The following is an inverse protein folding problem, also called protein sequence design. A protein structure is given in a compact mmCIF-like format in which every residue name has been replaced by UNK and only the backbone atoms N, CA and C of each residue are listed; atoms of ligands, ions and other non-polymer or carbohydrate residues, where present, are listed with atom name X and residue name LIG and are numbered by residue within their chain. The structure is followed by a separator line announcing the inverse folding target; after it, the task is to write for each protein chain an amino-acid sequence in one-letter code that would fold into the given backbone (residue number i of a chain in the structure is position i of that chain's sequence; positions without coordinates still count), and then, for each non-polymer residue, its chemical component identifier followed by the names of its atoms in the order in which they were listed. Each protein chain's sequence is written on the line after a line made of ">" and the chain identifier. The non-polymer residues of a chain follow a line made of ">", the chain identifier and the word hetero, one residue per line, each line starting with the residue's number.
data_IF_142532850666
#
_entry.id   IF_142532850666
#
_cell.length_a   1.000
_cell.length_b   1.000
_cell.length_c   1.000
_cell.angle_alpha   90.00
_cell.angle_beta   90.00
_cell.angle_gamma   90.00
#
_symmetry.space_group_name_H-M   'P 1'
#
loop_
_entity.id
_entity.type
_entity.pdbx_description
1 polymer ?
#
# COMPACT_ATOMS: atom_id res chain seq x y z
N UNK A 1 -0.09 0.06 4.19
CA UNK A 1 0.99 -0.22 4.93
C UNK A 1 0.76 -1.87 5.56
N UNK A 2 0.59 -1.56 7.10
CA UNK A 2 0.58 -2.06 8.19
C UNK A 2 -0.48 -3.67 7.15
N UNK A 3 -1.26 -3.29 7.32
CA UNK A 3 -2.52 -3.79 6.57
C UNK A 3 -2.29 -4.56 5.11
N UNK A 4 -1.67 -4.04 4.32
CA UNK A 4 -0.81 -4.78 2.88
C UNK A 4 -0.22 -5.34 3.23
N UNK A 5 0.95 -5.70 4.16
CA UNK A 5 1.99 -6.38 4.52
C UNK A 5 1.50 -7.82 5.03
N UNK A 6 0.49 -7.81 5.91
CA UNK A 6 -0.64 -8.74 6.48
C UNK A 6 -1.23 -9.48 5.89
N UNK A 7 -1.62 -9.18 4.71
CA UNK A 7 -2.28 -9.53 2.97
C UNK A 7 -0.79 -10.41 2.67
N UNK A 8 0.07 -9.29 2.11
CA UNK A 8 1.51 -10.24 1.86
C UNK A 8 1.81 -11.43 2.46
N UNK A 9 2.05 -11.31 3.70
CA UNK A 9 2.44 -12.56 4.47
C UNK A 9 1.36 -13.67 4.74
N UNK A 10 0.01 -13.11 4.74
CA UNK A 10 -1.28 -14.51 4.58
C UNK A 10 -1.14 -14.42 3.14
N UNK A 11 -1.02 -14.44 2.16
CA UNK A 11 -0.87 -15.18 0.81
C UNK A 11 0.88 -15.86 0.89
N UNK A 12 1.94 -14.99 1.22
CA UNK A 12 3.05 -16.17 1.34
C UNK A 12 2.92 -17.64 2.38
N UNK A 13 1.80 -17.68 3.07
CA UNK A 13 1.99 -18.51 3.73
C UNK A 13 1.11 -19.83 3.07
N UNK A 14 -0.42 -18.96 2.59
CA UNK A 14 -0.98 -20.07 1.79
C UNK A 14 -0.03 -20.65 0.54
N UNK A 15 0.81 -19.49 -0.16
CA UNK A 15 1.73 -20.51 -1.39
C UNK A 15 3.07 -21.65 -0.77
N UNK A 16 3.40 -21.96 0.35
CA UNK A 16 3.97 -22.62 1.17
C UNK A 16 3.89 -23.85 1.09
N UNK A 17 4.32 -24.50 0.33
CA UNK A 17 4.31 -26.31 0.38
C UNK A 17 4.10 -26.95 1.92
N UNK A 18 5.23 -26.42 2.86
CA UNK A 18 5.54 -27.53 3.48
C UNK A 18 4.35 -26.66 5.22
N UNK A 19 3.80 -27.59 5.57
CA UNK A 19 2.35 -27.42 6.48
C UNK A 19 3.14 -26.89 8.09
N UNK A 20 4.63 -27.15 8.31
CA UNK A 20 5.02 -26.67 9.71
C UNK A 20 5.38 -25.37 9.45
N UNK A 21 5.88 -24.57 8.04
CA UNK A 21 6.26 -23.44 7.83
C UNK A 21 5.22 -22.46 7.77
N UNK A 22 4.24 -22.90 7.42
CA UNK A 22 2.80 -22.23 7.03
C UNK A 22 2.06 -22.22 8.87
N UNK A 23 2.68 -23.26 9.64
CA UNK A 23 1.90 -22.63 10.68
C UNK A 23 2.72 -22.07 11.69
N UNK A 24 3.68 -22.69 11.43
CA UNK A 24 5.02 -21.09 12.13
C UNK A 24 4.29 -19.43 11.74
N UNK A 25 4.38 -19.33 10.60
CA UNK A 25 4.68 -17.89 9.96
C UNK A 25 2.72 -17.71 10.20
N UNK A 26 1.95 -18.41 10.13
CA UNK A 26 0.45 -17.57 11.19
C UNK A 26 0.47 -17.88 12.41
N UNK A 27 1.72 -18.09 13.18
CA UNK A 27 1.63 -17.67 14.54
C UNK A 27 1.91 -16.23 14.90
N UNK A 28 1.15 -16.06 15.86
CA UNK A 28 1.00 -14.31 16.30
C UNK A 28 2.12 -13.69 16.12
N UNK A 29 3.12 -14.59 16.70
CA UNK A 29 4.68 -14.13 17.44
C UNK A 29 5.11 -13.86 16.27
N UNK A 30 5.30 -14.65 14.94
CA UNK A 30 5.54 -14.50 13.57
C UNK A 30 4.92 -13.42 13.01
N UNK A 31 3.85 -12.89 13.15
CA UNK A 31 3.56 -12.00 12.43
C UNK A 31 4.37 -10.61 13.45
N UNK A 32 4.30 -10.95 14.29
CA UNK A 32 4.47 -9.49 15.47
C UNK A 32 6.31 -9.23 15.38
N UNK A 33 6.73 -10.56 14.95
CA UNK A 33 7.99 -10.40 14.48
C UNK A 33 8.21 -10.03 13.16
N UNK A 34 7.60 -10.49 12.22
CA UNK A 34 7.89 -9.69 10.90
C UNK A 34 7.59 -8.04 10.72
N UNK A 35 6.66 -7.72 11.52
CA UNK A 35 6.40 -6.40 11.66
C UNK A 35 7.42 -5.65 12.57
N UNK A 36 8.01 -5.91 13.72
CA UNK A 36 9.25 -5.60 13.99
C UNK A 36 10.04 -5.74 13.15
N UNK A 37 10.91 -6.43 12.38
CA UNK A 37 11.52 -6.32 11.49
C UNK A 37 11.35 -5.30 10.13
N UNK A 38 10.51 -5.26 9.79
CA UNK A 38 9.97 -4.15 8.89
C UNK A 38 10.13 -3.37 9.49
N UNK A 39 9.22 -2.69 10.71
CA UNK A 39 9.69 -0.92 11.38
C UNK A 39 11.34 -1.21 11.58
N UNK A 40 12.14 -1.99 12.12
CA UNK A 40 13.58 -2.46 12.01
C UNK A 40 14.38 -1.55 10.88
N UNK A 41 13.61 -2.24 9.41
CA UNK A 41 14.36 -2.01 7.91
C UNK A 41 14.18 -0.48 7.57
N UNK A 42 12.98 -0.34 7.95
CA UNK A 42 12.58 0.91 7.85
C UNK A 42 13.16 1.85 8.61
N UNK A 43 13.33 2.39 10.07
CA UNK A 43 14.21 2.64 11.03
C UNK A 43 15.85 3.11 10.62
N UNK A 44 16.41 1.88 10.09
CA UNK A 44 17.53 1.39 9.60
C UNK A 44 17.76 2.23 8.35
N UNK A 45 17.18 2.65 7.47
CA UNK A 45 16.78 3.22 6.65
C UNK A 45 16.96 4.95 6.77
N UNK A 46 16.11 4.82 7.67
CA UNK A 46 15.95 6.72 8.11
C UNK A 46 16.63 7.46 9.11
N UNK A 47 17.33 6.50 9.77
CA UNK A 47 17.99 7.11 10.84
C UNK A 47 19.20 7.36 10.14
N UNK A 48 20.10 6.64 9.09
CA UNK A 48 21.24 7.62 8.08
C UNK A 48 21.00 8.60 7.72
N UNK A 49 19.50 8.60 6.87
CA UNK A 49 19.36 9.72 6.13
C UNK A 49 19.05 11.02 7.16
N UNK A 50 18.31 10.65 8.26
CA UNK A 50 17.98 11.93 9.47
C UNK A 50 19.91 12.52 9.96
N UNK A 51 20.68 11.42 10.34
CA UNK A 51 21.51 11.56 11.12
C UNK A 51 22.28 12.33 9.81
N UNK A 52 22.58 12.21 8.98
CA UNK A 52 23.50 13.00 7.45
C UNK A 52 22.87 14.26 7.35
N UNK A 53 21.70 14.42 8.14
CA UNK A 53 20.80 16.02 7.53
C UNK A 53 21.20 16.17 9.19
N UNK A 54 21.72 15.92 10.10
CA UNK A 54 21.74 16.56 11.63
C UNK A 54 22.94 17.06 11.21
N UNK A 55 23.73 16.62 11.04
CA UNK A 55 25.12 17.44 10.26
C UNK A 55 25.11 18.92 9.49
N UNK A 56 24.18 20.27 10.19
CA UNK A 56 23.49 20.76 9.71
C UNK A 56 24.37 22.30 9.41
N UNK A 57 25.55 22.10 10.09
CA UNK A 57 26.50 23.29 10.13
C UNK A 57 27.03 23.70 8.82
N UNK A 58 27.62 22.59 8.00
CA UNK A 58 27.92 22.54 6.69
C UNK A 58 26.45 22.82 5.69
N UNK A 59 25.49 22.51 6.11
CA UNK A 59 24.30 22.79 4.96
C UNK A 59 23.61 24.29 4.85
N UNK A 60 23.96 24.82 6.64
CA UNK A 60 23.60 26.28 6.81
C UNK A 60 24.93 27.60 5.70
N UNK A 61 26.12 26.79 5.99
CA UNK A 61 27.00 27.45 5.29
C UNK A 61 26.65 27.28 3.75
N UNK A 62 26.23 26.04 3.32
CA UNK A 62 26.12 26.62 2.10
C UNK A 62 24.87 27.06 1.32
N UNK A 63 23.87 26.64 2.03
CA UNK A 63 22.54 27.42 2.17
C UNK A 63 22.99 28.99 2.07
N UNK A 64 23.59 29.15 3.06
CA UNK A 64 24.37 30.76 3.47
C UNK A 64 24.87 31.22 2.14
N UNK A 65 25.60 30.80 1.28
CA UNK A 65 26.64 30.98 0.38
C UNK A 65 25.34 30.72 -1.12
N UNK A 66 24.86 30.28 -0.74
CA UNK A 66 23.76 30.02 -2.20
C UNK A 66 22.71 31.18 -2.07
N UNK A 67 22.41 31.78 -0.76
CA UNK A 67 21.53 33.05 -0.84
C UNK A 67 22.17 34.34 -1.52
N UNK A 68 23.33 34.10 -1.37
CA UNK A 68 24.27 35.09 -1.61
C UNK A 68 24.62 34.72 -3.50
N UNK A 69 24.51 33.99 -3.89
CA UNK A 69 24.70 33.34 -5.26
C UNK A 69 22.92 34.19 -5.94
N UNK A 70 22.19 33.57 -5.38
CA UNK A 70 20.88 33.63 -5.36
C UNK A 70 20.25 34.94 -5.68
N UNK A 71 20.71 35.45 -4.82
CA UNK A 71 20.32 37.19 -5.01
C UNK A 71 21.06 38.21 -6.02
N UNK A 72 22.38 37.60 -5.95
CA UNK A 72 23.15 38.29 -7.17
C UNK A 72 23.11 37.50 -8.56
N UNK A 73 21.98 36.63 -8.85
CA UNK A 73 21.81 35.86 -10.04
C UNK A 73 20.61 36.39 -10.60
N UNK A 74 19.66 36.91 -9.74
CA UNK A 74 17.84 36.99 -10.03
C UNK A 74 17.95 38.25 -10.12
N UNK A 75 18.61 39.04 -9.51
CA UNK A 75 17.97 40.61 -9.00
C UNK A 75 16.30 40.50 -8.33
N UNK A 76 16.50 39.63 -7.58
CA UNK A 76 14.83 39.85 -7.08
C UNK A 76 14.91 40.62 -5.83
N UNK A 77 14.42 42.20 -6.16
CA UNK A 77 14.38 43.00 -4.57
C UNK A 77 13.02 42.02 -3.67
N UNK A 78 13.28 41.07 -2.99
CA UNK A 78 12.67 39.96 -2.24
C UNK A 78 12.86 41.07 -0.59
N UNK A 79 11.88 41.47 -0.30
CA UNK A 79 11.92 42.59 1.10
C UNK A 79 11.87 41.39 2.12
N UNK A 80 12.59 41.26 2.35
CA UNK A 80 13.03 39.51 3.33
C UNK A 80 12.25 40.08 5.04
N UNK A 81 11.49 40.13 5.46
CA UNK A 81 11.16 40.86 6.61
C UNK A 81 11.90 39.60 7.73
N UNK A 82 12.32 40.59 8.96
CA UNK A 82 13.08 40.22 9.54
C UNK A 82 12.71 38.88 10.33
N UNK A 83 13.03 37.89 10.35
CA UNK A 83 12.52 36.73 10.61
C UNK A 83 13.17 35.33 10.04
N UNK A 84 14.27 34.72 10.82
CA UNK A 84 15.20 34.16 10.65
C UNK A 84 14.24 32.37 11.04
N UNK A 85 12.85 32.78 11.53
CA UNK A 85 12.52 31.57 11.21
C UNK A 85 12.09 30.87 10.39
N UNK A 86 10.99 31.79 9.36
CA UNK A 86 10.73 31.14 8.12
C UNK A 86 11.80 30.78 7.25
N UNK A 87 13.28 30.82 7.01
CA UNK A 87 14.12 29.97 6.56
C UNK A 87 14.08 28.75 7.36
N UNK A 88 14.45 28.89 8.87
CA UNK A 88 14.40 27.25 9.17
C UNK A 88 13.34 25.99 9.44
N UNK A 89 12.12 26.91 8.68
CA UNK A 89 10.81 25.93 8.52
C UNK A 89 11.59 25.10 7.54
N UNK A 90 12.07 25.67 6.06
CA UNK A 90 12.29 25.63 4.97
C UNK A 90 12.66 24.30 4.73
N UNK A 91 14.07 24.48 5.19
CA UNK A 91 15.19 23.53 5.51
C UNK A 91 14.56 22.07 6.83
N UNK A 92 13.91 22.49 7.66
CA UNK A 92 13.15 20.85 8.51
C UNK A 92 12.48 20.38 7.58
N UNK A 93 11.32 21.01 6.91
CA UNK A 93 10.37 20.15 5.96
C UNK A 93 11.18 19.81 4.75
N UNK A 94 12.12 20.07 3.83
CA UNK A 94 12.83 19.43 2.98
C UNK A 94 13.31 18.42 3.35
N UNK A 95 13.82 18.54 4.56
CA UNK A 95 14.82 17.04 5.45
C UNK A 95 13.30 16.34 5.64
N UNK A 96 12.19 16.31 6.39
CA UNK A 96 11.65 15.41 6.55
C UNK A 96 10.86 15.16 5.44
N UNK A 97 10.93 15.76 4.13
CA UNK A 97 10.13 15.10 3.05
C UNK A 97 11.29 13.94 2.62
N UNK A 98 11.76 14.76 2.15
CA UNK A 98 13.13 13.62 2.01
C UNK A 98 13.25 11.83 2.64
N UNK A 99 13.65 12.35 4.09
CA UNK A 99 13.49 11.11 4.87
C UNK A 99 11.82 10.10 4.49
N UNK A 100 10.66 10.70 4.66
CA UNK A 100 9.56 10.46 4.03
C UNK A 100 9.73 9.53 3.02
N UNK A 101 10.30 10.32 1.72
CA UNK A 101 10.01 9.26 0.64
C UNK A 101 10.85 8.74 0.09
N UNK A 102 12.61 8.37 0.84
CA UNK A 102 13.02 7.44 0.86
C UNK A 102 12.62 6.33 1.60
N UNK A 103 12.10 6.17 2.67
CA UNK A 103 11.12 5.34 3.66
C UNK A 103 9.68 4.76 2.55
N UNK A 104 9.13 5.35 2.04
CA UNK A 104 7.84 4.96 1.05
C UNK A 104 8.80 3.77 -0.25
N UNK A 105 9.65 5.08 -0.51
CA UNK A 105 10.70 3.89 -1.90
C UNK A 105 10.75 2.72 -1.36
N UNK A 106 12.17 2.68 -0.52
CA UNK A 106 12.10 0.97 0.31
C UNK A 106 11.01 0.44 0.85
N UNK A 107 10.19 0.88 1.17
CA UNK A 107 9.20 0.11 1.68
C UNK A 107 8.36 -0.40 0.51
N UNK A 108 7.62 0.33 -0.82
CA UNK A 108 7.54 -0.40 -1.54
C UNK A 108 8.04 -1.58 -2.94
N UNK A 109 9.35 -0.94 -2.36
CA UNK A 109 10.67 -1.89 -3.49
C UNK A 109 10.18 -3.23 -2.79
N UNK A 110 10.28 -3.06 -1.23
CA UNK A 110 10.76 -4.32 -0.67
C UNK A 110 9.11 -5.04 -0.99
N UNK A 111 8.51 -4.71 -1.18
CA UNK A 111 6.86 -5.06 -0.98
C UNK A 111 6.65 -5.62 -2.61
N UNK A 112 7.27 -4.92 -3.06
CA UNK A 112 7.12 -5.62 -4.80
C UNK A 112 8.00 -6.35 -5.16
N UNK A 113 9.19 -6.80 -4.38
CA UNK A 113 9.91 -8.01 -4.41
C UNK A 113 9.18 -8.93 -3.69
N UNK A 114 8.79 -9.13 -2.77
CA UNK A 114 7.93 -10.04 -1.81
C UNK A 114 6.60 -10.58 -2.92
N UNK A 115 5.92 -9.79 -3.56
CA UNK A 115 4.90 -9.90 -4.30
C UNK A 115 4.91 -10.49 -5.89
N UNK A 116 6.34 -10.07 -6.19
CA UNK A 116 7.04 -10.84 -7.16
C UNK A 116 7.41 -12.57 -6.96
N UNK A 117 8.30 -12.16 -5.90
CA UNK A 117 8.28 -13.91 -5.07
C UNK A 117 7.02 -14.88 -4.58
N UNK A 118 5.81 -14.16 -4.51
CA UNK A 118 4.80 -14.98 -4.09
C UNK A 118 3.89 -15.43 -5.48
N UNK A 119 4.50 -14.26 -6.60
CA UNK A 119 3.76 -14.73 -8.44
C UNK A 119 4.49 -15.44 -8.66
N UNK A 120 5.75 -15.66 -8.28
CA UNK A 120 6.79 -16.94 -8.90
C UNK A 120 6.41 -18.13 -7.95
N UNK A 121 6.56 -18.34 -6.43
CA UNK A 121 6.05 -19.37 -6.12
C UNK A 121 4.73 -19.93 -6.40
N UNK A 122 3.48 -19.13 -6.34
CA UNK A 122 2.09 -19.73 -6.85
C UNK A 122 2.15 -20.49 -8.60
N UNK A 123 2.89 -19.64 -9.49
CA UNK A 123 2.75 -20.16 -10.33
C UNK A 123 3.83 -21.76 -10.48
N UNK A 124 4.89 -22.05 -9.74
CA UNK A 124 5.94 -22.88 -9.78
C UNK A 124 4.80 -24.38 -9.37
N UNK A 125 3.77 -23.99 -8.03
CA UNK A 125 3.37 -24.51 -7.18
C UNK A 125 1.40 -24.48 -7.88
N UNK A 126 1.55 -24.28 -8.90
CA UNK A 126 0.39 -24.20 -9.71
C UNK A 126 -0.93 -25.93 -9.58
N UNK A 127 0.25 -26.91 -9.68
CA UNK A 127 -0.45 -28.14 -9.47
C UNK A 127 -1.02 -28.53 -8.28
N UNK A 128 -0.48 -28.13 -7.27
CA UNK A 128 -0.71 -27.97 -5.65
C UNK A 128 -2.62 -27.00 -5.32
N UNK A 129 -2.87 -26.93 -6.54
CA UNK A 129 -4.24 -25.92 -6.64
C UNK A 129 -4.99 -26.31 -7.57
N UNK A 130 -6.45 -26.24 -7.07
CA UNK A 130 -7.40 -26.48 -8.09
C UNK A 130 -7.82 -25.16 -9.19
N UNK A 131 -7.96 -25.78 -10.71
CA UNK A 131 -7.85 -24.68 -11.56
C UNK A 131 -8.32 -23.42 -10.86
N UNK A 132 -9.69 -23.48 -10.09
CA UNK A 132 -10.37 -22.28 -9.60
C UNK A 132 -9.65 -21.63 -8.52
N UNK A 133 -9.49 -22.44 -7.35
CA UNK A 133 -8.36 -21.46 -6.52
C UNK A 133 -7.57 -20.54 -6.92
N UNK A 134 -6.61 -21.86 -8.46
CA UNK A 134 -5.35 -20.84 -8.46
C UNK A 134 -6.12 -19.54 -9.19
N UNK A 135 -7.00 -19.59 -10.28
CA UNK A 135 -7.11 -18.24 -10.84
C UNK A 135 -7.29 -17.77 -9.52
N UNK A 136 -8.15 -17.58 -8.74
CA UNK A 136 -8.71 -16.58 -7.41
C UNK A 136 -7.19 -16.13 -7.07
N UNK A 137 -6.53 -17.21 -6.67
CA UNK A 137 -5.28 -16.31 -5.82
C UNK A 137 -4.28 -15.40 -6.69
N UNK A 138 -4.09 -15.68 -7.95
CA UNK A 138 -3.56 -15.45 -9.26
C UNK A 138 -4.16 -14.01 -9.52
N UNK A 139 -5.34 -13.65 -9.70
CA UNK A 139 -5.97 -12.58 -9.67
C UNK A 139 -6.04 -12.03 -8.68
N UNK A 140 -6.04 -12.07 -7.03
CA UNK A 140 -5.40 -11.65 -6.01
C UNK A 140 -4.33 -10.81 -5.95
N UNK A 141 -2.98 -11.84 -6.28
CA UNK A 141 -1.76 -11.58 -6.27
C UNK A 141 -1.39 -10.05 -7.41
N UNK A 142 -2.30 -10.52 -8.40
CA UNK A 142 -2.25 -9.28 -9.59
C UNK A 142 -2.76 -8.03 -9.20
N UNK A 143 -4.02 -7.79 -8.16
CA UNK A 143 -4.16 -7.11 -7.77
C UNK A 143 -3.42 -5.98 -6.55
N UNK A 144 -2.81 -7.22 -6.08
CA UNK A 144 -1.88 -6.80 -5.50
C UNK A 144 -0.90 -6.24 -5.78
N UNK A 145 -0.17 -6.63 -6.35
CA UNK A 145 0.79 -6.05 -7.77
C UNK A 145 0.30 -4.38 -8.28
N UNK A 146 -0.89 -4.41 -8.62
CA UNK A 146 -1.68 -3.30 -8.76
C UNK A 146 -1.90 -2.05 -8.12
N UNK A 147 -2.26 -2.75 -7.03
CA UNK A 147 -2.37 -1.44 -5.77
C UNK A 147 -0.73 -0.94 -5.08
N UNK A 148 0.25 -2.00 -4.91
CA UNK A 148 1.46 -1.44 -4.94
C UNK A 148 1.92 -0.22 -5.67
N UNK A 149 1.25 -0.35 -7.23
CA UNK A 149 1.68 1.08 -7.87
C UNK A 149 0.88 2.42 -7.81
N UNK A 150 -0.26 2.20 -6.71
CA UNK A 150 -0.77 3.24 -6.86
C UNK A 150 -0.09 4.29 -5.99
N UNK A 151 0.50 3.80 -4.69
CA UNK A 151 1.60 4.69 -3.64
C UNK A 151 2.74 5.48 -4.60
N UNK A 152 2.86 4.85 -5.32
CA UNK A 152 4.32 5.35 -6.67
C UNK A 152 3.72 6.43 -7.39
N UNK A 153 2.65 6.25 -8.11
CA UNK A 153 1.73 7.24 -8.92
C UNK A 153 1.34 8.80 -7.93
N UNK A 154 0.21 8.18 -7.12
CA UNK A 154 -0.05 9.38 -6.17
C UNK A 154 0.55 10.16 -5.52
N UNK A 155 1.40 9.09 -4.59
CA UNK A 155 2.19 9.53 -3.60
C UNK A 155 3.39 10.05 -3.80
N UNK A 156 4.23 8.93 -4.44
CA UNK A 156 5.84 9.53 -4.58
C UNK A 156 6.03 10.02 -5.78
N UNK A 157 4.82 10.45 -6.60
CA UNK A 157 5.43 10.77 -8.46
C UNK A 157 5.17 12.51 -7.76
N UNK A 158 3.84 12.80 -6.73
CA UNK A 158 3.75 14.36 -6.87
C UNK A 158 4.66 14.83 -6.00
N UNK A 159 5.19 14.28 -4.96
CA UNK A 159 6.68 14.38 -3.88
C UNK A 159 7.92 14.66 -4.38
N UNK A 160 7.87 13.65 -5.76
CA UNK A 160 8.98 13.62 -6.14
C UNK A 160 9.41 15.44 -7.32
N UNK A 161 8.04 15.77 -7.53
CA UNK A 161 8.08 16.53 -8.45
C UNK A 161 8.13 18.12 -7.68
N UNK A 162 7.77 17.77 -6.18
CA UNK A 162 7.30 18.91 -5.58
C UNK A 162 8.75 19.47 -5.00
N UNK A 163 9.93 18.19 -4.74
CA UNK A 163 11.50 18.09 -4.52
C UNK A 163 12.46 18.88 -5.63
N UNK A 164 11.93 18.33 -6.87
CA UNK A 164 12.59 18.19 -8.16
C UNK A 164 12.26 19.89 -8.18
N UNK A 165 11.31 20.62 -8.27
CA UNK A 165 10.63 22.24 -8.27
C UNK A 165 11.72 23.02 -7.07
N UNK A 166 11.52 22.43 -6.17
CA UNK A 166 12.21 23.03 -4.58
C UNK A 166 13.50 22.93 -5.15
N UNK A 167 14.19 21.83 -5.52
CA UNK A 167 15.69 21.56 -5.37
C UNK A 167 16.39 22.82 -6.78
N UNK A 168 15.59 23.02 -7.59
CA UNK A 168 15.61 23.67 -8.84
C UNK A 168 15.61 25.56 -8.79
N UNK A 169 14.80 25.47 -7.50
CA UNK A 169 14.05 26.60 -6.96
C UNK A 169 12.90 27.22 -8.18
N UNK A 170 12.64 26.34 -9.19
CA UNK A 170 11.69 26.54 -9.70
C UNK A 170 10.10 26.95 -8.91
N UNK A 171 9.45 28.15 -9.18
CA UNK A 171 8.06 28.91 -8.52
C UNK A 171 7.00 27.42 -8.86
N UNK A 172 6.33 26.75 -7.67
CA UNK A 172 5.43 26.17 -8.19
C UNK A 172 4.13 27.30 -8.22
N UNK A 173 3.26 26.95 -9.56
CA UNK A 173 2.19 28.34 -9.57
C UNK A 173 1.65 26.93 -8.81
N UNK A 174 0.49 28.38 -8.58
CA UNK A 174 -1.06 27.44 -7.11
C UNK A 174 -1.09 26.47 -7.93
N UNK A 175 -1.89 26.57 -9.24
CA UNK A 175 -2.48 25.73 -10.32
C UNK A 175 -1.19 24.01 -9.96
N UNK A 176 -0.10 23.84 -10.08
CA UNK A 176 0.67 22.72 -10.03
C UNK A 176 0.44 22.36 -8.68
N UNK A 177 0.37 23.19 -7.53
CA UNK A 177 0.26 22.75 -6.15
C UNK A 177 -0.99 21.77 -5.91
N UNK A 178 -1.99 22.61 -6.76
CA UNK A 178 -3.64 22.04 -6.34
C UNK A 178 -3.78 20.70 -7.03
N UNK A 179 -2.80 20.78 -8.40
CA UNK A 179 -3.01 19.28 -8.91
C UNK A 179 -2.26 18.22 -8.17
N UNK A 180 -1.40 19.11 -7.52
CA UNK A 180 -0.10 17.98 -6.65
C UNK A 180 -0.80 17.30 -5.66
N UNK A 181 -1.76 17.97 -4.70
CA UNK A 181 -2.51 17.73 -3.08
C UNK A 181 -3.69 17.01 -4.12
N UNK A 182 -4.09 17.34 -4.95
CA UNK A 182 -5.35 16.25 -5.39
C UNK A 182 -5.03 15.29 -5.57
N UNK A 183 -3.82 14.90 -6.45
CA UNK A 183 -3.51 13.69 -6.91
C UNK A 183 -3.17 12.58 -5.38
N UNK A 184 -2.38 13.28 -4.27
CA UNK A 184 -2.45 13.00 -2.77
C UNK A 184 -3.80 12.29 -2.46
N UNK A 185 -4.66 13.10 -2.63
CA UNK A 185 -5.94 12.66 -2.16
C UNK A 185 -6.67 11.99 -2.76
N UNK A 186 -6.30 11.53 -4.03
CA UNK A 186 -6.77 10.37 -5.33
C UNK A 186 -6.25 9.29 -4.89
N UNK A 187 -5.53 8.96 -3.71
CA UNK A 187 -4.85 7.79 -3.61
C UNK A 187 -5.84 6.99 -3.17
N UNK A 188 -6.60 7.55 -2.23
CA UNK A 188 -7.62 6.61 -1.17
C UNK A 188 -8.84 6.15 -1.89
N UNK A 189 -9.47 6.77 -3.08
CA UNK A 189 -10.30 6.70 -4.26
C UNK A 189 -9.84 5.59 -5.03
N UNK A 190 -8.78 5.91 -5.42
CA UNK A 190 -8.55 4.93 -6.83
C UNK A 190 -8.08 3.25 -5.79
N UNK A 191 -7.27 3.23 -4.49
CA UNK A 191 -7.40 2.40 -4.11
C UNK A 191 -8.58 1.74 -3.31
N UNK A 192 -9.78 2.58 -3.48
CA UNK A 192 -10.80 2.05 -3.22
C UNK A 192 -11.78 1.36 -4.86
N UNK A 193 -11.52 2.38 -5.63
CA UNK A 193 -11.98 1.59 -7.03
C UNK A 193 -11.34 0.61 -7.55
N UNK A 194 -10.01 0.50 -7.52
CA UNK A 194 -9.22 -0.67 -7.58
C UNK A 194 -10.09 -1.75 -7.20
N UNK A 195 -10.09 -1.77 -5.89
CA UNK A 195 -10.09 -3.27 -4.74
C UNK A 195 -12.33 -3.24 -5.55
N UNK A 196 -12.88 -2.48 -5.78
CA UNK A 196 -14.09 -2.09 -6.30
C UNK A 196 -13.67 -3.14 -7.41
N UNK A 197 -12.94 -2.83 -8.83
CA UNK A 197 -13.35 -2.95 -9.88
C UNK A 197 -12.51 -4.50 -10.11
N UNK A 198 -11.54 -5.04 -9.33
CA UNK A 198 -11.20 -6.25 -8.95
C UNK A 198 -11.48 -7.33 -8.84
N UNK A 199 -11.89 -6.95 -7.15
CA UNK A 199 -12.42 -8.26 -5.98
C UNK A 199 -13.83 -8.41 -6.58
N UNK A 200 -13.92 -9.52 -7.27
CA UNK A 200 -15.35 -9.71 -7.78
C UNK A 200 -16.52 -9.48 -6.50
N UNK A 201 -16.49 -10.20 -5.55
CA UNK A 201 -17.66 -9.63 -4.25
C UNK A 201 -18.01 -8.45 -4.24
N UNK A 202 -17.04 -7.41 -4.25
CA UNK A 202 -17.30 -5.90 -4.05
C UNK A 202 -17.69 -5.90 -5.76
N UNK A 203 -17.54 -5.99 -6.51
CA UNK A 203 -17.77 -5.86 -8.06
C UNK A 203 -19.70 -6.01 -8.09
N UNK A 204 -19.45 -7.58 -7.53
CA UNK A 204 -21.53 -8.01 -7.67
C UNK A 204 -21.89 -6.79 -6.92
N UNK A 205 -21.75 -6.91 -5.82
CA UNK A 205 -22.64 -6.35 -5.17
C UNK A 205 -22.77 -4.70 -5.21
N UNK A 206 -21.70 -3.98 -5.54
CA UNK A 206 -21.46 -2.40 -6.54
C UNK A 206 -22.71 -2.63 -7.73
N UNK A 207 -22.43 -3.39 -8.36
CA UNK A 207 -23.54 -3.94 -9.58
C UNK A 207 -25.06 -3.53 -9.14
N UNK A 208 -25.20 -5.01 -8.19
CA UNK A 208 -26.25 -4.93 -7.72
C UNK A 208 -27.05 -3.74 -6.93
N UNK A 209 -26.21 -2.88 -5.97
CA UNK A 209 -26.66 -1.76 -5.63
C UNK A 209 -26.80 -0.77 -6.89
N UNK A 210 -25.73 -0.76 -7.41
CA UNK A 210 -26.22 0.43 -9.03
C UNK A 210 -27.48 0.14 -9.82
N UNK A 211 -28.14 -1.49 -10.01
CA UNK A 211 -29.21 -1.79 -10.41
C UNK A 211 -30.55 -1.24 -9.72
N UNK A 212 -29.90 -1.47 -8.49
CA UNK A 212 -31.40 -0.84 -7.64
C UNK A 212 -31.64 0.59 -7.68
N UNK A 213 -30.62 1.30 -7.60
CA UNK A 213 -30.21 2.66 -7.70
C UNK A 213 -31.16 3.79 -9.38
N UNK A 214 -30.52 2.80 -9.95
CA UNK A 214 -31.05 3.17 -11.42
C UNK A 214 -32.56 2.32 -11.66
N UNK A 215 -32.57 1.48 -11.66
CA UNK A 215 -33.93 0.40 -11.76
C UNK A 215 -35.19 0.81 -10.83
N UNK A 216 -34.78 1.68 -9.97
CA UNK A 216 -35.75 1.71 -8.33
C UNK A 216 -36.57 0.22 -7.97
N UNK A 217 -35.81 -0.97 -8.05
CA UNK A 217 -36.33 -2.17 -7.76
C UNK A 217 -36.15 -2.40 -6.17
N UNK A 218 -37.34 -3.00 -5.58
CA UNK A 218 -38.03 -2.82 -3.97
C UNK A 218 -37.22 -4.30 -3.65
N UNK A 219 -36.96 -4.86 -4.68
CA UNK A 219 -36.65 -6.64 -4.16
C UNK A 219 -35.42 -5.90 -2.91
N UNK A 220 -35.40 -7.00 -1.66
CA UNK A 220 -34.57 -6.54 -0.62
C UNK A 220 -33.39 -7.45 -1.25
N UNK A 221 -31.96 -6.69 0.09
CA UNK A 221 -30.98 -6.79 -0.70
C UNK A 221 -30.80 -8.07 0.59
N UNK A 222 -30.41 -9.65 -0.44
CA UNK A 222 -30.14 -10.40 0.73
C UNK A 222 -28.70 -10.27 1.09
N UNK A 223 -28.23 -10.21 2.61
CA UNK A 223 -26.95 -9.30 2.74
C UNK A 223 -25.91 -10.68 2.53
N UNK A 224 -25.17 -10.18 1.51
CA UNK A 224 -24.18 -11.22 1.05
C UNK A 224 -23.64 -11.30 2.69
N UNK A 225 -23.20 -10.55 3.52
CA UNK A 225 -22.64 -11.08 5.06
C UNK A 225 -23.21 -11.87 5.61
N UNK A 226 -24.49 -11.84 5.60
CA UNK A 226 -25.26 -12.74 6.52
C UNK A 226 -25.15 -14.35 5.53
N UNK A 227 -24.93 -13.92 4.76
CA UNK A 227 -24.59 -15.70 3.93
C UNK A 227 -23.63 -15.95 4.11
N UNK A 228 -22.24 -15.35 4.15
CA UNK A 228 -20.94 -15.65 4.36
C UNK A 228 -20.43 -15.49 5.54
N UNK A 229 -21.36 -14.88 6.77
CA UNK A 229 -20.68 -14.91 8.33
C UNK A 229 -21.64 -16.17 8.47
N UNK A 230 -23.03 -16.22 8.25
CA UNK A 230 -23.98 -17.58 8.58
C UNK A 230 -23.12 -19.09 8.13
N UNK A 231 -22.66 -18.98 6.91
CA UNK A 231 -21.30 -20.15 6.02
C UNK A 231 -20.77 -20.63 6.94
N UNK A 232 -19.96 -19.61 7.32
CA UNK A 232 -18.49 -19.61 8.20
C UNK A 232 -18.98 -19.89 9.79
N UNK A 233 -19.85 -19.80 10.59
CA UNK A 233 -20.34 -19.54 11.57
C UNK A 233 -20.86 -21.16 11.61
N UNK A 234 -21.80 -21.38 11.01
CA UNK A 234 -22.32 -22.87 10.77
C UNK A 234 -21.07 -23.65 10.49
N UNK A 235 -20.11 -23.51 9.79
CA UNK A 235 -19.00 -24.65 10.01
C UNK A 235 -18.06 -24.52 10.82
N UNK A 236 -17.98 -23.50 11.46
CA UNK A 236 -17.07 -23.15 12.59
C UNK A 236 -17.74 -24.13 13.78
N UNK A 237 -19.11 -23.99 13.78
CA UNK A 237 -19.68 -24.75 14.93
C UNK A 237 -20.36 -25.94 14.50
N UNK A 238 -19.72 -26.39 13.47
CA UNK A 238 -20.39 -28.14 13.09
C UNK A 238 -19.45 -29.30 13.88
N UNK A 239 -20.13 -30.04 14.41
CA UNK A 239 -19.23 -31.24 14.86
C UNK A 239 -18.75 -31.79 13.64
N UNK A 240 -17.51 -32.54 14.44
CA UNK A 240 -16.33 -32.98 12.97
C UNK A 240 -17.29 -34.12 12.47
N UNK A 241 -17.96 -34.89 12.70
CA UNK A 241 -18.66 -36.24 12.22
C UNK A 241 -19.94 -35.39 11.30
N UNK A 242 -20.00 -34.39 11.62
CA UNK A 242 -20.95 -33.42 10.38
C UNK A 242 -20.49 -33.05 9.42
N UNK A 243 -18.97 -32.89 9.56
CA UNK A 243 -18.16 -32.38 8.72
C UNK A 243 -17.81 -33.44 7.57
N UNK A 244 -17.49 -34.30 7.73
CA UNK A 244 -17.51 -36.15 7.72
C UNK A 244 -18.63 -36.35 6.66
N UNK A 245 -19.66 -36.23 7.58
CA UNK A 245 -20.83 -36.52 6.24
C UNK A 245 -21.33 -35.67 4.96
N UNK A 246 -21.21 -34.72 5.10
CA UNK A 246 -20.87 -33.81 4.04
C UNK A 246 -20.06 -34.10 3.21
N UNK A 247 -18.73 -34.61 3.80
CA UNK A 247 -17.85 -34.73 2.63
C UNK A 247 -17.84 -36.00 1.63
N UNK A 248 -18.39 -37.16 2.46
CA UNK A 248 -19.08 -37.88 1.59
C UNK A 248 -20.08 -37.92 0.99
N UNK A 249 -21.19 -37.10 1.10
CA UNK A 249 -22.37 -36.69 0.56
C UNK A 249 -21.88 -36.07 -0.84
N UNK A 250 -21.35 -35.18 -0.76
CA UNK A 250 -19.95 -34.40 -2.10
C UNK A 250 -19.85 -35.17 -2.81
N UNK A 251 -18.39 -36.13 -2.72
CA UNK A 251 -18.46 -37.81 -2.88
C UNK A 251 -19.24 -38.37 -3.69
N UNK A 252 -20.48 -38.86 -3.28
CA UNK A 252 -21.54 -39.37 -3.98
C UNK A 252 -22.23 -38.55 -5.10
N UNK A 253 -22.54 -37.67 -5.49
CA UNK A 253 -22.59 -36.86 -6.32
C UNK A 253 -22.45 -36.66 -7.29
N UNK A 254 -20.83 -37.00 -7.40
CA UNK A 254 -20.07 -37.11 -8.49
C UNK A 254 -19.68 -38.20 -9.19
N UNK A 255 -20.05 -39.21 -8.79
CA UNK A 255 -20.38 -40.35 -9.51
C UNK A 255 -21.42 -40.71 -10.32
#
# INVERSE_FOLDING_TARGET
>A
MASELNSLLYRLTIVLPNRNVQTAFMHPISKVLVQIVFVCIGLFFSIPTYTLFLNQEELVQFLANWKVLAVQRFNFNIVVPEGTDILAIDIRFLGSAKVVFASICVTEFVCFIIAFIILRMLRRNAHCFSKKTYKIHLHLTILLVVQLVSPILFIATPVCLSLICMFFAFPIPVVIGDILMLALSFYATANSLLTICFVTPYRRYTKALLQRIVCKSKKPIQPVERIYIARIFVLMNMSPAMKIRLRNRAKSNVN
#
